data_IF_849600798255
#
_entry.id   IF_849600798255
#
_cell.length_a   1.000
_cell.length_b   1.000
_cell.length_c   1.000
_cell.angle_alpha   90.00
_cell.angle_beta   90.00
_cell.angle_gamma   90.00
#
_symmetry.space_group_name_H-M   'P 1'
#
loop_
_entity.id
_entity.type
_entity.pdbx_description
1 polymer ?
#
# COMPACT_ATOMS: atom_id res chain seq x y z
N UNK A 1 -15.44 29.99 57.93
CA UNK A 1 -14.31 29.29 58.21
C UNK A 1 -13.15 28.62 57.66
N UNK A 2 -11.76 28.96 57.99
CA UNK A 2 -10.50 28.24 57.09
C UNK A 2 -10.64 27.07 57.92
N UNK A 3 -9.53 26.13 57.10
CA UNK A 3 -8.84 25.31 57.53
C UNK A 3 -9.12 23.65 56.95
N UNK A 4 -8.15 22.82 56.06
CA UNK A 4 -6.85 23.23 56.31
C UNK A 4 -6.31 21.95 55.16
N UNK A 5 -5.36 22.31 55.01
CA UNK A 5 -4.65 21.17 53.50
C UNK A 5 -4.04 19.87 54.35
N UNK A 6 -4.77 18.81 53.25
CA UNK A 6 -3.81 17.44 53.87
C UNK A 6 -3.01 17.24 52.46
N UNK A 7 -2.06 17.69 51.97
CA UNK A 7 -0.62 17.15 51.39
C UNK A 7 -0.40 15.89 51.90
N UNK A 8 -0.55 15.08 50.97
CA UNK A 8 0.52 13.57 50.94
C UNK A 8 1.34 13.34 49.63
N UNK A 9 2.72 14.29 49.89
CA UNK A 9 3.48 13.88 49.30
C UNK A 9 4.54 12.73 49.34
N UNK A 10 4.60 11.87 48.73
CA UNK A 10 5.72 10.48 48.98
C UNK A 10 6.46 10.74 47.76
N UNK A 11 7.97 11.60 48.23
CA UNK A 11 9.16 11.44 48.15
C UNK A 11 9.69 9.82 48.77
N UNK A 12 9.94 9.47 48.03
CA UNK A 12 11.47 9.72 46.99
C UNK A 12 12.13 7.67 46.59
N UNK A 13 12.27 8.31 45.44
CA UNK A 13 13.94 7.26 44.72
C UNK A 13 14.00 5.77 44.94
N UNK A 14 14.29 5.15 44.46
CA UNK A 14 15.46 4.03 43.24
C UNK A 14 15.42 3.22 42.46
N UNK A 15 15.37 3.16 41.05
CA UNK A 15 15.90 2.52 40.62
C UNK A 15 16.81 3.13 39.51
N UNK A 16 18.08 3.67 39.67
CA UNK A 16 19.27 3.16 38.78
C UNK A 16 18.99 3.47 37.69
N UNK A 17 20.19 3.95 37.69
CA UNK A 17 21.13 4.33 36.32
C UNK A 17 21.07 2.65 35.33
N UNK A 18 20.26 2.32 34.60
CA UNK A 18 21.00 1.51 33.46
C UNK A 18 20.70 2.32 32.63
N UNK A 19 22.04 2.36 32.15
CA UNK A 19 21.84 3.23 30.84
C UNK A 19 21.62 2.19 29.87
N UNK A 20 20.93 1.95 29.29
CA UNK A 20 20.02 0.97 27.71
C UNK A 20 19.05 1.88 27.38
N UNK A 21 19.43 2.89 25.73
CA UNK A 21 18.41 3.16 25.15
C UNK A 21 17.70 2.43 25.04
N UNK A 22 16.45 2.53 26.18
CA UNK A 22 15.00 1.90 25.16
C UNK A 22 14.11 2.97 24.54
N UNK A 23 14.70 2.19 22.98
CA UNK A 23 13.88 2.56 21.85
C UNK A 23 12.55 1.99 22.19
N UNK A 24 11.76 2.98 22.70
CA UNK A 24 10.34 2.55 23.14
C UNK A 24 9.44 2.37 21.54
N UNK A 25 10.42 1.89 20.47
CA UNK A 25 9.70 2.27 19.09
C UNK A 25 8.46 0.53 18.90
N UNK A 26 7.54 1.61 18.39
CA UNK A 26 6.20 0.82 18.54
C UNK A 26 6.69 -0.34 17.49
N UNK A 27 5.89 -1.67 17.39
CA UNK A 27 6.04 -2.25 15.85
C UNK A 27 6.14 -1.85 14.95
N UNK A 28 4.78 -0.70 15.27
CA UNK A 28 4.83 0.04 13.62
C UNK A 28 5.53 0.37 12.96
N UNK A 29 6.70 1.24 14.13
CA UNK A 29 7.29 2.22 13.45
C UNK A 29 8.42 1.05 13.19
N UNK A 30 8.64 -0.01 13.76
CA UNK A 30 9.72 -1.06 13.36
C UNK A 30 9.40 -1.54 11.95
N UNK A 31 8.21 -2.27 11.58
CA UNK A 31 7.66 -2.17 9.99
C UNK A 31 8.04 -1.31 9.45
N UNK A 32 7.82 -0.05 9.53
CA UNK A 32 8.12 1.21 8.25
C UNK A 32 9.20 1.22 8.52
N UNK A 33 10.17 1.06 9.16
CA UNK A 33 11.56 1.95 9.11
C UNK A 33 12.35 0.50 8.37
N UNK A 34 12.15 -0.46 7.92
CA UNK A 34 12.78 -1.89 7.21
C UNK A 34 11.94 -1.78 6.18
N UNK A 35 11.37 -0.97 5.79
CA UNK A 35 10.60 -0.96 4.55
C UNK A 35 11.34 -0.53 3.53
N UNK A 36 11.89 -0.84 2.34
CA UNK A 36 12.48 0.12 1.68
C UNK A 36 12.06 0.85 0.77
N UNK A 37 12.71 2.72 1.39
CA UNK A 37 11.92 3.56 0.32
C UNK A 37 12.63 4.11 -0.68
N UNK A 38 11.81 4.52 -1.40
CA UNK A 38 12.31 5.84 -2.42
C UNK A 38 12.72 6.44 -1.95
N UNK A 39 13.53 7.83 -2.75
CA UNK A 39 14.00 9.32 -1.99
C UNK A 39 13.07 9.76 -2.56
N UNK A 40 12.01 9.46 -3.43
CA UNK A 40 10.50 10.50 -3.34
C UNK A 40 9.51 9.87 -2.34
N UNK A 41 8.87 11.17 -1.70
CA UNK A 41 8.10 10.85 -1.38
C UNK A 41 6.66 11.32 -1.93
N UNK A 42 5.89 9.91 -2.42
CA UNK A 42 4.93 9.95 -3.19
C UNK A 42 3.63 10.81 -2.90
N UNK A 43 3.12 11.55 -1.81
CA UNK A 43 2.29 12.36 -1.29
C UNK A 43 2.88 14.00 -1.87
N UNK A 44 3.72 14.07 -2.05
CA UNK A 44 4.32 15.45 -3.04
C UNK A 44 3.89 15.56 -4.31
N UNK A 45 4.11 14.47 -5.08
CA UNK A 45 3.21 14.15 -6.54
C UNK A 45 2.15 14.24 -6.94
N UNK A 46 0.97 13.92 -6.06
CA UNK A 46 0.15 13.95 -5.69
C UNK A 46 -1.14 13.98 -4.43
N UNK A 47 -2.12 15.01 -4.70
CA UNK A 47 -3.00 15.80 -3.78
C UNK A 47 -4.40 15.29 -3.64
N UNK A 48 -4.40 15.72 -2.51
CA UNK A 48 -6.00 15.43 -2.61
C UNK A 48 -6.96 16.05 -3.62
N UNK A 49 -6.66 16.89 -4.15
CA UNK A 49 -7.90 17.59 -5.09
C UNK A 49 -7.59 17.41 -6.51
N UNK A 50 -6.43 16.68 -6.66
CA UNK A 50 -5.72 15.77 -8.21
C UNK A 50 -7.36 15.13 -8.01
N UNK A 51 -7.17 14.27 -6.80
CA UNK A 51 -7.67 12.47 -6.78
C UNK A 51 -9.11 13.09 -6.67
N UNK A 52 -9.57 14.46 -6.35
CA UNK A 52 -11.08 14.73 -5.93
C UNK A 52 -11.58 15.50 -7.55
N UNK A 53 -10.96 16.53 -8.16
CA UNK A 53 -11.28 16.46 -9.69
C UNK A 53 -11.10 15.38 -10.75
N UNK A 54 -9.68 14.28 -10.45
CA UNK A 54 -9.84 13.29 -11.86
C UNK A 54 -11.60 12.69 -11.46
N UNK A 55 -11.55 12.36 -10.43
CA UNK A 55 -12.97 11.38 -10.15
C UNK A 55 -14.32 11.74 -9.74
N UNK A 56 -14.23 13.79 -10.34
CA UNK A 56 -15.38 14.26 -9.89
C UNK A 56 -16.49 13.46 -8.39
N UNK A 57 -15.55 13.61 -7.59
CA UNK A 57 -15.94 13.46 -6.58
C UNK A 57 -16.52 14.86 -5.56
N UNK A 58 -18.14 14.41 -5.81
CA UNK A 58 -19.07 15.49 -5.01
C UNK A 58 -18.60 15.74 -3.81
N UNK A 59 -18.87 16.62 -3.46
CA UNK A 59 -19.10 17.75 -2.31
C UNK A 59 -19.67 17.20 -0.89
N UNK A 60 -18.48 16.69 0.17
CA UNK A 60 -19.58 16.17 1.19
C UNK A 60 -18.93 15.01 1.51
N UNK A 61 -18.48 14.36 -0.04
CA UNK A 61 -17.78 12.99 0.10
C UNK A 61 -16.38 12.75 1.55
N UNK A 62 -16.24 12.56 2.17
CA UNK A 62 -14.89 12.07 3.48
C UNK A 62 -14.15 11.18 2.54
N UNK A 63 -12.90 11.94 2.52
CA UNK A 63 -11.81 11.19 1.49
C UNK A 63 -10.53 11.23 2.84
N UNK A 64 -10.11 9.60 2.93
CA UNK A 64 -9.58 9.15 3.98
C UNK A 64 -8.00 9.19 2.95
N UNK A 65 -7.38 9.64 3.60
CA UNK A 65 -5.89 10.19 2.86
C UNK A 65 -4.94 9.56 3.76
N UNK A 66 -3.83 8.64 3.64
CA UNK A 66 -2.72 8.16 4.38
C UNK A 66 -0.94 8.26 4.23
N UNK A 67 -0.23 8.52 4.46
CA UNK A 67 1.02 8.21 4.00
C UNK A 67 1.53 7.20 4.82
N UNK A 68 2.06 6.27 4.82
CA UNK A 68 2.67 5.09 5.67
C UNK A 68 3.42 3.98 4.11
N UNK A 69 4.43 3.38 5.24
CA UNK A 69 5.16 2.29 4.32
C UNK A 69 5.51 2.84 2.90
N UNK A 70 5.45 4.18 2.37
CA UNK A 70 6.41 4.66 0.91
C UNK A 70 5.06 4.58 0.06
N UNK A 71 4.28 4.71 0.80
CA UNK A 71 2.80 5.10 -0.71
C UNK A 71 1.93 6.17 -0.05
N UNK A 72 1.58 6.38 -0.88
CA UNK A 72 0.52 8.29 -0.37
C UNK A 72 -0.96 6.95 -1.28
N UNK A 73 -1.67 7.15 -0.14
CA UNK A 73 -3.07 6.54 -0.32
C UNK A 73 -4.65 7.20 -0.48
N UNK A 74 -5.07 7.53 -1.03
CA UNK A 74 -6.82 8.14 -0.95
C UNK A 74 -7.57 6.50 -0.81
N UNK A 75 -8.86 6.84 -0.16
CA UNK A 75 -10.22 5.83 -0.23
C UNK A 75 -11.07 6.72 -0.07
N UNK A 76 -12.30 6.62 0.01
CA UNK A 76 -13.68 6.99 -0.24
C UNK A 76 -14.63 6.05 -0.43
N UNK A 77 -15.50 5.93 0.03
CA UNK A 77 -17.25 5.30 0.36
C UNK A 77 -17.86 5.64 -0.97
N UNK A 78 -18.28 4.78 -1.84
CA UNK A 78 -19.51 5.80 -2.94
C UNK A 78 -20.98 4.99 -2.83
N UNK A 79 -21.71 6.19 -2.77
CA UNK A 79 -23.01 5.79 -2.82
C UNK A 79 -23.90 4.81 -3.35
N UNK A 80 -23.59 4.60 -4.47
CA UNK A 80 -23.92 3.49 -5.77
C UNK A 80 -24.26 2.09 -4.83
N UNK A 81 -23.11 1.94 -4.18
CA UNK A 81 -22.49 0.97 -3.66
C UNK A 81 -22.89 0.50 -1.97
N UNK A 82 -23.04 2.02 -1.60
CA UNK A 82 -23.94 1.55 -0.22
C UNK A 82 -25.11 0.21 0.06
N UNK A 83 -26.11 0.63 -1.21
CA UNK A 83 -26.99 -0.58 -1.55
C UNK A 83 -26.49 -2.29 -1.70
N UNK A 84 -25.11 -2.82 -1.41
CA UNK A 84 -24.71 -3.74 -2.05
C UNK A 84 -23.91 -3.85 -0.20
N UNK A 85 -24.62 -3.51 1.43
CA UNK A 85 -23.85 -4.15 2.50
C UNK A 85 -24.51 -5.45 2.70
N UNK A 86 -25.72 -5.92 2.12
CA UNK A 86 -26.01 -7.06 2.30
C UNK A 86 -25.37 -8.03 1.80
N UNK A 87 -25.00 -7.46 0.28
CA UNK A 87 -24.05 -8.33 -0.70
C UNK A 87 -23.10 -9.21 -0.12
N UNK A 88 -22.37 -7.72 0.21
CA UNK A 88 -21.03 -7.94 1.07
C UNK A 88 -21.02 -9.03 2.10
N UNK A 89 -22.03 -8.56 3.11
CA UNK A 89 -22.16 -9.33 4.05
C UNK A 89 -22.23 -10.84 3.65
N UNK A 90 -23.05 -11.02 2.83
CA UNK A 90 -22.90 -12.70 2.05
C UNK A 90 -21.97 -12.80 1.41
N UNK A 91 -21.37 -12.41 0.82
CA UNK A 91 -19.94 -12.38 0.11
C UNK A 91 -18.96 -12.86 1.52
N UNK A 92 -18.86 -12.21 2.41
CA UNK A 92 -18.01 -12.48 3.51
C UNK A 92 -18.53 -13.93 4.41
N UNK A 93 -19.95 -14.07 4.31
CA UNK A 93 -20.43 -15.46 4.78
C UNK A 93 -20.13 -16.88 3.89
N UNK A 94 -20.44 -16.10 2.32
CA UNK A 94 -19.75 -17.39 1.93
C UNK A 94 -18.21 -17.51 2.04
N UNK A 95 -17.62 -16.78 1.83
CA UNK A 95 -16.07 -17.28 2.03
C UNK A 95 -15.56 -17.69 3.58
N UNK A 96 -16.41 -17.36 4.62
CA UNK A 96 -16.12 -18.13 5.91
C UNK A 96 -16.83 -19.41 5.99
N UNK A 97 -17.65 -19.66 4.67
CA UNK A 97 -18.10 -20.96 4.60
C UNK A 97 -17.27 -22.12 3.78
N UNK A 98 -16.75 -21.27 2.74
CA UNK A 98 -16.04 -21.97 1.27
C UNK A 98 -14.80 -21.83 1.86
N UNK A 99 -14.00 -21.16 3.62
CA UNK A 99 -12.50 -21.38 3.47
C UNK A 99 -11.90 -20.22 2.77
N UNK A 100 -12.33 -19.78 1.54
CA UNK A 100 -11.51 -18.88 0.43
C UNK A 100 -11.82 -17.71 0.63
N UNK A 101 -11.13 -16.88 1.62
CA UNK A 101 -11.19 -16.14 2.21
C UNK A 101 -10.49 -14.42 1.03
N UNK A 102 -9.45 -14.95 0.34
CA UNK A 102 -8.87 -14.11 -1.45
C UNK A 102 -10.71 -13.88 -2.00
N UNK A 103 -11.64 -14.32 -2.03
CA UNK A 103 -12.86 -14.06 -2.79
C UNK A 103 -13.71 -12.97 -2.34
N UNK A 104 -13.87 -12.90 -1.10
CA UNK A 104 -14.26 -11.86 -0.01
C UNK A 104 -13.52 -11.00 -0.26
N UNK A 105 -12.27 -11.07 -0.06
CA UNK A 105 -11.52 -9.57 0.00
C UNK A 105 -11.90 -8.57 -0.84
N UNK A 106 -11.72 -9.58 -2.18
CA UNK A 106 -12.14 -8.91 -3.52
C UNK A 106 -13.63 -8.23 -3.98
N UNK A 107 -14.50 -9.06 -3.14
CA UNK A 107 -15.95 -8.95 -2.80
C UNK A 107 -16.09 -7.22 -1.91
N UNK A 108 -15.29 -7.34 -1.17
CA UNK A 108 -15.74 -5.76 -0.26
C UNK A 108 -14.94 -4.89 -0.84
N UNK A 109 -14.41 -4.71 -1.79
CA UNK A 109 -13.45 -3.80 -2.86
C UNK A 109 -14.73 -3.02 -3.68
N UNK A 110 -16.01 -3.43 -3.79
CA UNK A 110 -16.83 -2.88 -4.28
C UNK A 110 -17.79 -1.84 -3.95
N UNK A 111 -17.59 -1.39 -2.64
CA UNK A 111 -17.74 -0.62 -1.69
C UNK A 111 -17.12 0.70 -2.13
N UNK A 112 -16.21 0.91 -2.02
CA UNK A 112 -14.99 2.09 -2.04
C UNK A 112 -14.27 2.11 -3.09
N UNK A 113 -13.79 3.38 -3.70
CA UNK A 113 -12.57 3.69 -4.75
C UNK A 113 -11.28 3.93 -3.58
N UNK A 114 -10.30 3.74 -4.18
CA UNK A 114 -8.78 3.88 -3.75
C UNK A 114 -7.62 4.02 -4.36
N UNK A 115 -7.44 5.52 -4.90
CA UNK A 115 -5.71 5.35 -5.19
C UNK A 115 -4.75 5.44 -4.17
N UNK A 116 -3.54 4.80 -4.87
CA UNK A 116 -2.51 4.25 -4.12
C UNK A 116 -1.23 4.95 -5.22
N UNK A 117 -0.72 5.94 -4.80
CA UNK A 117 1.19 6.36 -5.20
C UNK A 117 2.45 5.54 -4.43
N UNK A 118 2.92 4.83 -5.40
CA UNK A 118 4.56 4.74 -4.71
C UNK A 118 5.76 4.84 -5.62
N UNK A 119 6.63 5.16 -5.16
CA UNK A 119 7.70 5.13 -6.31
C UNK A 119 8.69 3.95 -5.87
N UNK A 120 9.50 3.28 -7.30
CA UNK A 120 10.37 2.72 -7.27
C UNK A 120 11.31 2.58 -6.50
N UNK A 121 12.12 1.52 -5.55
CA UNK A 121 13.24 1.86 -4.97
C UNK A 121 14.49 1.69 -5.54
N UNK A 122 14.28 1.80 -6.97
CA UNK A 122 15.40 1.59 -8.11
C UNK A 122 16.14 3.15 -8.14
N UNK A 123 17.12 3.38 -7.10
CA UNK A 123 18.27 4.44 -7.74
C UNK A 123 18.95 4.26 -8.98
N UNK A 124 18.14 4.86 -10.29
CA UNK A 124 18.66 5.04 -11.37
C UNK A 124 19.52 6.46 -11.47
N UNK A 125 20.16 6.04 -11.70
CA UNK A 125 21.54 7.58 -12.66
C UNK A 125 21.55 8.37 -13.73
N UNK A 126 20.23 7.36 -14.83
CA UNK A 126 20.50 7.48 -16.10
C UNK A 126 19.07 6.84 -16.32
N UNK A 127 18.50 7.42 -17.73
CA UNK A 127 17.41 6.85 -18.56
C UNK A 127 17.41 5.28 -18.65
N UNK A 128 18.09 5.44 -19.48
CA UNK A 128 18.57 3.74 -19.64
C UNK A 128 18.28 2.97 -18.55
N UNK A 129 19.14 3.17 -17.12
CA UNK A 129 19.06 2.57 -16.15
C UNK A 129 17.88 1.92 -15.99
N UNK A 130 17.15 3.40 -16.03
CA UNK A 130 15.74 3.25 -15.17
C UNK A 130 14.64 2.49 -16.32
N UNK A 131 15.21 2.58 -17.88
CA UNK A 131 14.14 1.66 -18.72
C UNK A 131 14.61 0.02 -18.40
N UNK A 132 15.71 -0.06 -18.51
CA UNK A 132 16.07 -1.82 -17.67
C UNK A 132 15.92 -2.12 -16.87
N UNK A 133 15.71 -1.15 -15.47
CA UNK A 133 15.20 -1.56 -14.05
C UNK A 133 13.63 -1.40 -14.48
N UNK A 134 12.69 -0.95 -15.04
CA UNK A 134 11.52 -0.74 -15.26
C UNK A 134 11.05 -2.64 -16.16
N UNK A 135 12.03 -2.69 -17.28
CA UNK A 135 11.73 -3.95 -18.31
C UNK A 135 11.81 -5.30 -16.81
N UNK A 136 12.81 -5.05 -16.05
CA UNK A 136 13.15 -6.32 -14.90
C UNK A 136 12.07 -5.93 -14.06
N UNK A 137 11.57 -5.39 -14.02
CA UNK A 137 9.89 -5.14 -12.94
C UNK A 137 9.02 -5.73 -13.35
N UNK A 138 9.13 -5.36 -14.58
CA UNK A 138 7.75 -6.27 -15.72
C UNK A 138 7.92 -8.02 -15.49
N UNK A 139 9.25 -8.18 -16.35
CA UNK A 139 9.70 -9.50 -16.27
C UNK A 139 9.12 -10.21 -15.27
N UNK A 140 10.19 -9.75 -14.10
CA UNK A 140 9.72 -10.18 -12.63
C UNK A 140 8.22 -10.51 -12.06
N UNK A 141 7.81 -9.52 -12.37
CA UNK A 141 6.12 -9.98 -11.95
C UNK A 141 5.80 -10.79 -13.08
N UNK A 142 6.14 -11.08 -14.14
CA UNK A 142 5.19 -11.63 -15.16
C UNK A 142 6.12 -13.46 -15.10
N UNK A 143 7.04 -13.79 -14.74
CA UNK A 143 7.50 -14.89 -14.50
C UNK A 143 6.96 -15.39 -13.04
N UNK A 144 7.17 -14.20 -12.21
CA UNK A 144 6.64 -14.56 -11.08
C UNK A 144 7.76 -14.89 -9.89
N UNK A 145 7.26 -14.08 -9.07
CA UNK A 145 8.29 -14.19 -8.16
C UNK A 145 8.30 -14.53 -6.85
N UNK A 146 9.27 -15.97 -6.57
CA UNK A 146 8.85 -16.81 -5.99
C UNK A 146 9.87 -16.81 -4.35
N UNK A 147 9.00 -16.60 -3.49
CA UNK A 147 9.79 -16.10 -2.16
C UNK A 147 9.16 -17.46 -1.33
N UNK A 148 10.77 -17.88 -0.38
CA UNK A 148 10.47 -19.17 -0.07
C UNK A 148 9.72 -19.06 1.64
N UNK A 149 9.16 -19.89 2.23
CA UNK A 149 8.84 -20.16 3.58
C UNK A 149 9.72 -19.37 4.43
N UNK A 150 11.10 -20.04 4.10
CA UNK A 150 12.17 -19.59 5.23
C UNK A 150 12.39 -18.27 5.22
N UNK A 151 12.63 -17.66 3.94
CA UNK A 151 12.74 -16.20 4.27
C UNK A 151 11.54 -15.11 4.85
N UNK A 152 10.24 -15.72 4.65
CA UNK A 152 9.48 -15.21 5.72
C UNK A 152 9.73 -15.87 7.28
N UNK A 153 10.07 -16.50 7.89
CA UNK A 153 10.41 -16.16 8.64
C UNK A 153 11.76 -16.18 9.29
N UNK A 154 12.55 -15.85 8.82
CA UNK A 154 13.29 -14.90 8.76
C UNK A 154 13.39 -13.82 8.93
N UNK A 155 12.83 -13.26 7.78
CA UNK A 155 11.96 -11.92 7.88
C UNK A 155 11.17 -11.50 9.15
N UNK A 156 10.27 -12.19 9.57
CA UNK A 156 9.70 -12.16 10.80
C UNK A 156 10.54 -12.41 11.92
N UNK A 157 11.34 -13.09 11.89
CA UNK A 157 12.41 -12.82 13.32
C UNK A 157 13.14 -11.71 13.38
N UNK A 158 13.85 -11.57 12.57
CA UNK A 158 14.21 -10.06 12.02
C UNK A 158 13.17 -8.85 12.80
N UNK A 159 12.17 -8.87 12.29
CA UNK A 159 10.91 -8.13 12.67
C UNK A 159 10.58 -8.16 14.44
N UNK A 160 11.17 -9.16 15.14
CA UNK A 160 10.86 -9.42 16.35
C UNK A 160 9.93 -10.34 16.59
N UNK A 161 9.30 -10.81 15.50
CA UNK A 161 7.81 -11.79 15.09
C UNK A 161 8.33 -13.22 15.68
N UNK A 162 7.17 -14.00 16.27
CA UNK A 162 7.75 -14.91 15.79
C UNK A 162 7.55 -15.96 14.34
N UNK A 163 8.44 -16.41 14.25
CA UNK A 163 8.76 -16.94 12.84
C UNK A 163 7.89 -18.43 12.56
N UNK A 164 8.08 -18.86 13.32
CA UNK A 164 6.90 -20.24 13.31
C UNK A 164 5.58 -20.02 12.81
N UNK A 165 4.97 -18.34 13.42
CA UNK A 165 3.86 -18.52 13.06
C UNK A 165 3.61 -18.13 11.89
N UNK A 166 4.55 -18.36 10.43
CA UNK A 166 4.52 -18.62 9.39
C UNK A 166 3.93 -19.65 8.92
N UNK A 167 4.06 -20.81 9.63
CA UNK A 167 3.73 -22.20 9.46
C UNK A 167 2.13 -21.86 9.30
N UNK A 168 1.61 -21.39 10.33
CA UNK A 168 -0.05 -21.09 9.70
C UNK A 168 -0.97 -20.55 8.96
N UNK A 169 -0.34 -19.69 8.06
CA UNK A 169 -0.14 -18.75 6.88
C UNK A 169 0.27 -19.54 5.75
N UNK A 170 1.35 -19.86 5.63
CA UNK A 170 2.07 -20.72 4.57
C UNK A 170 2.05 -21.79 4.58
N UNK A 171 0.89 -23.15 3.94
CA UNK A 171 0.59 -24.37 3.68
C UNK A 171 1.83 -24.64 2.64
N UNK A 172 2.59 -23.98 1.69
CA UNK A 172 3.02 -24.10 0.84
C UNK A 172 4.75 -23.62 0.74
N UNK A 173 5.89 -24.17 0.64
CA UNK A 173 7.42 -24.33 0.89
C UNK A 173 7.84 -22.63 0.42
N UNK A 174 7.31 -22.34 -0.67
CA UNK A 174 7.01 -20.81 -1.68
C UNK A 174 6.44 -20.47 -1.99
N UNK A 175 6.09 -19.17 -2.01
CA UNK A 175 4.93 -18.08 -2.21
C UNK A 175 5.43 -18.17 -3.50
N UNK A 176 4.68 -18.05 -4.48
CA UNK A 176 4.60 -17.50 -5.83
C UNK A 176 3.63 -16.20 -6.43
N UNK A 177 3.87 -14.99 -6.75
CA UNK A 177 3.31 -14.46 -6.55
C UNK A 177 3.62 -14.04 -7.87
N UNK A 178 2.48 -14.15 -9.34
CA UNK A 178 2.57 -14.24 -10.45
C UNK A 178 1.29 -13.49 -10.72
N UNK A 179 1.72 -12.44 -11.61
CA UNK A 179 0.65 -11.65 -12.91
C UNK A 179 1.24 -11.20 -14.22
N UNK A 180 0.48 -12.33 -15.03
CA UNK A 180 0.57 -12.64 -16.44
C UNK A 180 -0.02 -11.81 -17.09
N UNK A 181 -1.12 -10.91 -16.65
CA UNK A 181 -2.23 -9.66 -17.43
C UNK A 181 -1.82 -8.60 -17.60
N UNK A 182 -0.34 -8.61 -18.05
CA UNK A 182 -0.11 -6.97 -18.55
C UNK A 182 -0.42 -6.65 -19.94
N UNK A 183 -1.05 -5.26 -20.08
CA UNK A 183 -0.96 -4.46 -20.64
C UNK A 183 -0.29 -3.30 -20.98
N UNK A 184 0.00 -3.24 -22.43
CA UNK A 184 0.84 -1.94 -22.68
C UNK A 184 -0.10 -0.60 -22.97
N UNK A 185 0.58 0.30 -22.06
CA UNK A 185 -0.29 1.98 -22.10
C UNK A 185 0.35 2.95 -22.91
N UNK A 186 0.15 2.65 -23.96
CA UNK A 186 0.84 4.26 -24.78
C UNK A 186 0.51 5.79 -24.65
N UNK A 187 1.15 6.44 -25.05
CA UNK A 187 1.04 7.94 -24.61
C UNK A 187 1.44 8.51 -22.46
N UNK A 188 1.96 7.82 -22.10
CA UNK A 188 2.15 7.90 -20.32
C UNK A 188 3.74 7.77 -20.12
N UNK A 189 4.28 8.53 -20.12
CA UNK A 189 5.57 8.49 -19.67
C UNK A 189 6.52 8.09 -21.16
N UNK A 190 7.72 7.34 -21.15
CA UNK A 190 8.31 6.92 -21.75
C UNK A 190 8.21 5.39 -21.98
N UNK A 191 7.45 4.75 -20.76
CA UNK A 191 6.85 3.65 -20.67
C UNK A 191 5.86 3.18 -19.81
N UNK A 192 4.40 2.86 -20.14
CA UNK A 192 4.00 2.66 -19.09
C UNK A 192 2.74 0.77 -19.29
N UNK A 193 2.81 -0.07 -18.52
CA UNK A 193 2.06 -1.11 -18.48
C UNK A 193 1.08 -1.43 -17.73
N UNK A 194 0.11 -1.41 -17.91
CA UNK A 194 -1.12 -1.98 -16.94
C UNK A 194 -1.42 -3.52 -15.96
N UNK A 195 -2.08 -3.64 -15.69
CA UNK A 195 -2.12 -4.76 -14.41
C UNK A 195 -3.66 -4.70 -14.57
N UNK A 196 -4.35 -5.60 -14.90
CA UNK A 196 -5.89 -5.62 -14.28
C UNK A 196 -6.06 -6.17 -13.31
N UNK A 197 -5.19 -7.14 -13.27
CA UNK A 197 -5.48 -8.06 -11.95
C UNK A 197 -5.23 -7.55 -10.67
N UNK A 198 -4.16 -6.61 -10.34
CA UNK A 198 -3.92 -5.06 -9.37
C UNK A 198 -4.09 -3.99 -9.56
N UNK A 199 -4.98 -4.02 -10.60
CA UNK A 199 -5.94 -2.40 -10.87
C UNK A 199 -4.45 -1.52 -10.75
N UNK A 200 -3.21 -1.41 -11.56
CA UNK A 200 -1.83 -0.74 -10.95
C UNK A 200 -1.63 -0.44 -12.32
N UNK A 201 -1.12 0.57 -12.62
CA UNK A 201 -0.66 1.14 -14.17
C UNK A 201 1.04 1.41 -13.11
N UNK A 202 2.38 0.45 -13.77
CA UNK A 202 3.43 0.54 -14.01
C UNK A 202 3.98 1.99 -15.01
N UNK A 203 4.55 2.66 -14.49
CA UNK A 203 5.08 3.99 -15.21
C UNK A 203 6.59 4.17 -15.28
N UNK A 204 7.37 4.68 -16.42
CA UNK A 204 8.49 4.64 -16.62
C UNK A 204 8.33 6.54 -16.98
N UNK A 205 8.95 7.58 -16.15
CA UNK A 205 9.23 8.69 -16.69
C UNK A 205 10.51 9.58 -16.32
N UNK A 206 11.44 9.48 -17.30
CA UNK A 206 12.85 10.21 -17.04
C UNK A 206 13.38 8.89 -16.16
N UNK A 207 13.90 9.10 -15.20
CA UNK A 207 14.65 8.34 -14.21
C UNK A 207 13.60 7.54 -13.00
N UNK A 208 12.72 7.96 -13.18
CA UNK A 208 11.45 7.68 -12.31
C UNK A 208 10.78 6.48 -12.63
N UNK A 209 10.81 5.71 -11.87
CA UNK A 209 9.49 4.16 -12.29
C UNK A 209 8.61 4.57 -10.69
N UNK A 210 7.39 4.70 -11.39
CA UNK A 210 6.58 4.82 -10.15
C UNK A 210 5.20 3.72 -10.41
N UNK A 211 4.39 3.71 -9.65
CA UNK A 211 3.44 2.41 -9.16
C UNK A 211 2.02 3.52 -8.62
N UNK A 212 1.15 3.13 -10.09
CA UNK A 212 -0.15 3.97 -9.29
C UNK A 212 -1.12 2.83 -9.38
N UNK A 213 -2.03 2.40 -7.99
CA UNK A 213 -2.76 1.67 -8.15
C UNK A 213 -4.33 2.15 -7.77
N UNK A 214 -4.89 1.73 -8.81
CA UNK A 214 -6.40 2.77 -8.71
C UNK A 214 -7.48 1.49 -8.95
N UNK A 215 -8.74 1.45 -7.84
CA UNK A 215 -9.92 0.88 -7.86
C UNK A 215 -11.10 2.18 -7.97
N UNK A 216 -11.30 1.78 -9.14
CA UNK A 216 -13.06 2.13 -9.69
C UNK A 216 -14.16 1.87 -9.75
N UNK A 217 -14.54 0.74 -9.11
CA UNK A 217 -15.92 -0.11 -9.70
C UNK A 217 -15.60 -1.41 -10.39
N UNK A 218 -14.75 -0.39 -11.88
CA UNK A 218 -14.55 -1.70 -12.89
C UNK A 218 -13.13 -1.68 -13.28
N UNK A 219 -12.39 -2.68 -13.84
CA UNK A 219 -11.22 -2.14 -15.24
C UNK A 219 -11.41 -1.15 -16.07
N UNK A 220 -12.21 -1.10 -16.56
CA UNK A 220 -11.96 0.11 -17.79
C UNK A 220 -12.20 1.85 -17.09
N UNK A 221 -13.03 1.74 -15.81
CA UNK A 221 -13.19 3.18 -15.25
C UNK A 221 -11.78 3.19 -14.09
N UNK A 222 -11.20 1.96 -13.81
CA UNK A 222 -10.06 2.28 -12.75
C UNK A 222 -8.39 2.65 -13.73
N UNK A 223 -8.29 2.01 -15.10
CA UNK A 223 -7.30 2.10 -16.35
C UNK A 223 -7.79 3.93 -16.47
N UNK A 224 -8.73 4.24 -17.02
CA UNK A 224 -9.18 5.35 -17.29
C UNK A 224 -8.20 6.71 -15.98
N UNK A 225 -8.96 6.52 -15.30
CA UNK A 225 -8.50 7.19 -13.79
C UNK A 225 -6.93 6.79 -13.34
N UNK A 226 -6.81 6.49 -13.75
CA UNK A 226 -5.10 5.83 -13.38
C UNK A 226 -4.37 6.30 -14.80
N UNK A 227 -4.84 6.72 -16.14
CA UNK A 227 -3.94 7.63 -16.75
C UNK A 227 -4.16 8.88 -16.72
N UNK A 228 -5.14 9.33 -16.26
CA UNK A 228 -5.23 10.78 -15.65
C UNK A 228 -4.39 11.30 -15.33
N UNK A 229 -4.10 10.70 -13.67
CA UNK A 229 -3.65 10.86 -12.43
C UNK A 229 -1.79 10.35 -12.92
N UNK A 230 -1.87 9.77 -13.75
CA UNK A 230 -0.39 9.27 -14.01
C UNK A 230 0.34 10.53 -15.18
N UNK A 231 -0.67 11.19 -15.32
CA UNK A 231 -0.25 12.70 -16.11
C UNK A 231 -0.14 13.34 -15.10
N UNK A 232 -0.72 13.83 -14.26
CA UNK A 232 -0.65 14.53 -13.00
C UNK A 232 0.88 14.24 -12.58
N UNK A 233 0.97 12.95 -12.01
CA UNK A 233 2.38 12.95 -11.25
C UNK A 233 3.63 12.88 -11.80
N UNK A 234 3.48 12.73 -13.44
CA UNK A 234 4.07 13.57 -14.28
C UNK A 234 4.74 14.79 -14.29
N UNK A 235 3.62 15.48 -14.51
CA UNK A 235 3.72 17.37 -14.11
C UNK A 235 4.48 17.12 -13.20
N UNK A 236 4.48 16.61 -12.15
CA UNK A 236 4.76 17.11 -10.70
C UNK A 236 6.20 16.63 -10.47
N UNK A 237 6.81 15.67 -11.53
CA UNK A 237 8.24 15.46 -11.53
C UNK A 237 9.39 16.22 -11.77
#
# INVERSE_FOLDING_TARGET
MKKSLFTLTVFALLSSCSSGENSNETLEEKIEDMIPKSDQEPCDFLSKEEVIETFDIEDGIEITQNSSYGVCSFSWEVASEKASEEESINSILEAARSGNISSAVSQISKGSYSVGLNFSTLNSKSKEEARQGYERIIQRLTEGIKVSKETVKDKMEEMGLDGDAADKYLTDENLTYKNDQWEEVYGIGEAATWSSKTSQLTVLSGIDVFFLTVKAGDKEKSLEMARKLAIEVIDNL
#
